data_IF_996865493702
#
_entry.id   IF_996865493702
#
_cell.length_a   1.000
_cell.length_b   1.000
_cell.length_c   1.000
_cell.angle_alpha   90.00
_cell.angle_beta   90.00
_cell.angle_gamma   90.00
#
_symmetry.space_group_name_H-M   'P 1'
#
loop_
_entity.id
_entity.type
_entity.pdbx_description
1 polymer ?
#
# COMPACT_ATOMS: atom_id res chain seq x y z
N UNK A 1 6.42 1.42 -11.15
CA UNK A 1 5.30 2.72 -11.59
C UNK A 1 4.65 3.23 -12.70
N UNK A 2 5.32 3.05 -13.67
CA UNK A 2 4.31 3.49 -15.04
C UNK A 2 3.77 2.83 -15.17
N UNK A 3 2.90 1.52 -14.33
CA UNK A 3 1.42 0.63 -14.06
C UNK A 3 0.71 1.64 -13.03
N UNK A 4 1.11 2.11 -11.83
CA UNK A 4 0.01 3.13 -11.41
C UNK A 4 -0.19 4.55 -11.77
N UNK A 5 0.75 4.95 -12.33
CA UNK A 5 0.05 6.29 -13.04
C UNK A 5 -0.65 5.89 -14.17
N UNK A 6 -0.72 4.62 -14.77
CA UNK A 6 -2.13 4.66 -15.64
C UNK A 6 -3.20 4.06 -14.86
N UNK A 7 -3.41 3.95 -13.82
CA UNK A 7 -4.41 3.52 -13.55
C UNK A 7 -5.23 4.76 -12.78
N UNK A 8 -6.19 4.80 -12.67
CA UNK A 8 -7.05 6.15 -12.56
C UNK A 8 -7.01 6.31 -11.00
N UNK A 9 -6.33 6.64 -10.28
CA UNK A 9 -5.97 6.19 -8.76
C UNK A 9 -5.30 7.63 -8.15
N UNK A 10 -5.80 7.90 -6.69
CA UNK A 10 -5.01 8.77 -6.39
C UNK A 10 -3.89 8.75 -5.28
N UNK A 11 -3.63 7.69 -5.27
CA UNK A 11 -1.95 7.32 -4.94
C UNK A 11 -1.92 5.88 -4.73
N UNK A 12 -0.41 5.58 -4.74
CA UNK A 12 -0.18 3.78 -4.77
C UNK A 12 1.50 3.99 -4.20
N UNK A 13 1.34 2.49 -3.35
CA UNK A 13 2.70 2.70 -2.59
C UNK A 13 3.20 1.20 -2.49
N UNK A 14 4.52 0.81 -2.72
CA UNK A 14 5.07 -0.23 -1.94
C UNK A 14 5.10 -0.56 -0.62
N UNK A 15 4.88 -1.48 0.00
CA UNK A 15 5.35 -1.38 1.58
C UNK A 15 5.78 -3.51 1.76
N UNK A 16 5.69 -2.95 2.93
CA UNK A 16 6.19 -4.81 3.75
C UNK A 16 7.46 -4.80 3.44
N UNK A 17 8.09 -6.14 3.36
CA UNK A 17 9.51 -6.32 3.41
C UNK A 17 10.29 -5.73 2.33
N UNK A 18 9.65 -5.36 0.76
CA UNK A 18 10.32 -4.79 -0.65
C UNK A 18 10.71 -3.68 -0.10
N UNK A 19 9.62 -2.64 0.32
CA UNK A 19 9.72 -1.47 0.89
C UNK A 19 10.64 -0.86 1.64
N UNK A 20 10.92 -1.95 3.05
CA UNK A 20 11.66 -2.24 4.39
C UNK A 20 13.63 -2.75 3.72
N UNK A 21 13.15 -3.20 2.38
CA UNK A 21 14.63 -3.93 2.18
C UNK A 21 15.08 -5.46 2.70
N UNK A 22 14.20 -5.62 3.66
CA UNK A 22 14.62 -7.13 4.29
C UNK A 22 13.74 -8.29 3.24
N UNK A 23 13.38 -8.08 2.08
CA UNK A 23 12.84 -9.10 1.42
C UNK A 23 13.70 -10.01 1.10
N UNK A 24 13.67 -11.11 0.82
CA UNK A 24 14.25 -12.77 -0.08
C UNK A 24 13.85 -12.63 -1.49
N UNK A 25 14.69 -13.70 -1.83
CA UNK A 25 14.45 -14.07 -3.34
C UNK A 25 12.90 -14.33 -3.73
N UNK A 26 12.16 -15.48 -2.69
CA UNK A 26 10.88 -15.58 -2.63
C UNK A 26 10.15 -14.25 -2.23
N UNK A 27 10.40 -13.16 -1.62
CA UNK A 27 9.52 -12.63 -1.10
C UNK A 27 8.20 -11.83 -1.55
N UNK A 28 6.91 -11.85 -1.77
CA UNK A 28 5.97 -10.88 -2.41
C UNK A 28 5.96 -9.16 -2.20
N UNK A 29 5.65 -8.91 -3.49
CA UNK A 29 5.30 -7.46 -3.46
C UNK A 29 3.80 -6.79 -2.96
N UNK A 30 3.99 -6.35 -2.51
CA UNK A 30 2.85 -5.75 -1.70
C UNK A 30 2.40 -4.40 -1.90
N UNK A 31 1.47 -4.23 -2.53
CA UNK A 31 1.29 -2.81 -3.22
C UNK A 31 -0.10 -2.17 -2.92
N UNK A 32 0.07 -1.25 -1.97
CA UNK A 32 -0.93 -0.78 -1.83
C UNK A 32 -1.67 0.79 -2.62
N UNK A 33 -2.93 0.60 -3.54
CA UNK A 33 -3.50 1.31 -3.91
C UNK A 33 -4.44 2.31 -3.42
N UNK A 34 -4.64 3.38 -3.60
CA UNK A 34 -5.60 3.96 -2.79
C UNK A 34 -6.37 4.82 -4.16
N UNK A 35 -7.57 4.37 -4.11
CA UNK A 35 -9.19 5.20 -5.10
C UNK A 35 -9.81 4.44 -5.10
N UNK A 36 -10.64 5.25 -6.21
CA UNK A 36 -12.08 4.53 -6.57
C UNK A 36 -11.27 3.39 -7.92
N UNK A 37 -11.11 2.16 -7.24
CA UNK A 37 -10.60 1.42 -7.94
C UNK A 37 -10.56 -0.41 -7.16
N UNK A 38 -11.36 -1.55 -7.80
CA UNK A 38 -11.54 -2.66 -7.57
C UNK A 38 -10.58 -2.97 -7.40
N UNK A 39 -10.41 -3.99 -6.07
CA UNK A 39 -9.09 -5.21 -5.87
C UNK A 39 -8.92 -6.28 -7.31
N UNK A 40 -9.57 -6.68 -7.97
CA UNK A 40 -9.43 -7.27 -9.10
C UNK A 40 -8.78 -6.63 -10.16
N UNK A 41 -9.08 -5.30 -10.50
CA UNK A 41 -8.64 -4.29 -11.55
C UNK A 41 -7.78 -4.00 -11.34
N UNK A 42 -7.24 -3.43 -10.01
CA UNK A 42 -5.98 -3.25 -9.39
C UNK A 42 -4.83 -4.30 -9.37
N UNK A 43 -5.12 -5.53 -9.15
CA UNK A 43 -4.39 -6.79 -9.56
C UNK A 43 -4.02 -7.08 -10.75
N UNK A 44 -5.12 -6.98 -11.79
CA UNK A 44 -4.98 -7.45 -13.27
C UNK A 44 -4.12 -6.36 -13.94
N UNK A 45 -4.20 -5.23 -13.24
CA UNK A 45 -3.15 -3.90 -13.99
C UNK A 45 -1.67 -4.44 -13.45
N UNK A 46 -1.17 -5.09 -12.49
CA UNK A 46 -0.34 -5.52 -11.59
C UNK A 46 0.54 -6.86 -12.30
N UNK A 47 -0.17 -7.43 -12.84
CA UNK A 47 -0.17 -9.06 -13.25
C UNK A 47 1.15 -8.71 -14.04
N UNK A 48 1.21 -7.76 -15.47
CA UNK A 48 2.18 -7.84 -16.24
C UNK A 48 3.50 -7.50 -15.62
N UNK A 49 3.54 -6.97 -14.25
CA UNK A 49 4.31 -6.55 -13.26
C UNK A 49 5.27 -7.44 -12.99
N UNK A 50 4.08 -8.68 -12.11
CA UNK A 50 4.03 -9.80 -11.93
C UNK A 50 5.32 -10.73 -12.64
N UNK A 51 4.65 -10.98 -14.01
CA UNK A 51 5.53 -12.08 -14.80
C UNK A 51 6.38 -11.69 -15.24
N UNK A 52 6.71 -10.35 -15.42
CA UNK A 52 8.22 -9.50 -15.91
C UNK A 52 9.10 -9.76 -14.83
N UNK A 53 9.13 -9.64 -13.67
CA UNK A 53 9.89 -9.56 -12.26
C UNK A 53 9.85 -11.28 -11.67
N UNK A 54 9.09 -12.43 -12.17
CA UNK A 54 8.42 -13.65 -11.69
C UNK A 54 8.64 -13.33 -10.41
N UNK A 55 8.13 -12.62 -9.73
CA UNK A 55 7.53 -12.67 -8.29
C UNK A 55 5.78 -12.51 -8.24
N UNK A 56 5.37 -12.64 -7.37
CA UNK A 56 3.89 -12.46 -6.65
C UNK A 56 3.82 -11.03 -6.35
N UNK A 57 2.86 -10.18 -6.81
CA UNK A 57 2.52 -8.85 -6.57
C UNK A 57 1.22 -8.82 -5.47
N UNK A 58 1.25 -8.69 -4.45
CA UNK A 58 -0.27 -8.54 -4.01
C UNK A 58 -0.43 -7.00 -3.79
N UNK A 59 -1.64 -7.06 -3.92
CA UNK A 59 -2.57 -5.92 -4.70
C UNK A 59 -3.32 -5.60 -3.89
N UNK A 60 -3.32 -4.36 -2.51
CA UNK A 60 -4.88 -4.37 -2.05
C UNK A 60 -5.05 -2.81 -2.37
N UNK A 61 -6.10 -2.80 -2.94
CA UNK A 61 -7.30 -1.61 -2.92
C UNK A 61 -8.16 -1.26 -2.03
N UNK A 62 -8.28 0.16 -1.98
CA UNK A 62 -8.90 0.44 -0.60
C UNK A 62 -9.45 1.99 -1.41
N UNK A 63 -10.40 2.55 -0.99
CA UNK A 63 -10.86 4.26 -1.43
C UNK A 63 -10.04 5.27 -0.11
N UNK A 64 -10.08 6.36 -0.19
CA UNK A 64 -8.97 7.58 0.77
C UNK A 64 -10.37 7.52 2.03
N UNK A 65 -11.59 7.15 2.03
CA UNK A 65 -12.47 7.22 2.99
C UNK A 65 -11.68 5.91 4.02
N UNK A 66 -11.80 4.70 3.76
CA UNK A 66 -11.33 3.43 4.21
C UNK A 66 -10.40 3.44 4.63
N UNK A 67 -9.39 3.76 3.70
CA UNK A 67 -8.03 3.97 3.90
C UNK A 67 -7.98 5.02 5.52
N UNK A 68 -8.57 6.13 5.89
CA UNK A 68 -8.52 7.21 6.55
C UNK A 68 -9.47 6.09 7.75
N UNK A 69 -10.32 5.48 7.54
CA UNK A 69 -11.16 4.84 8.89
C UNK A 69 -10.11 3.73 8.89
N UNK A 70 -9.74 3.08 8.39
CA UNK A 70 -9.29 1.56 9.05
C UNK A 70 -7.42 2.56 9.47
N UNK A 71 -7.32 3.31 9.39
CA UNK A 71 -5.99 3.75 9.85
C UNK A 71 -6.40 4.41 11.40
N UNK A 72 -7.67 5.25 11.37
CA UNK A 72 -8.34 5.66 12.73
C UNK A 72 -8.36 4.81 13.43
N UNK A 73 -9.48 3.72 13.22
CA UNK A 73 -9.21 2.80 13.60
C UNK A 73 -7.99 1.63 14.80
N UNK A 74 -6.78 2.18 14.08
CA UNK A 74 -5.61 2.08 14.91
C UNK A 74 -5.28 0.07 14.62
N UNK A 75 -5.93 -0.20 13.29
CA UNK A 75 -5.50 -1.19 12.89
C UNK A 75 -3.73 -1.96 12.60
N UNK A 76 -3.29 -2.72 13.49
CA UNK A 76 -1.76 -2.91 13.42
C UNK A 76 -1.19 -2.82 11.99
N UNK A 77 -1.89 -3.82 11.26
CA UNK A 77 -1.54 -3.40 9.21
C UNK A 77 -1.11 -2.32 9.39
N UNK A 78 -2.20 -1.12 9.48
CA UNK A 78 -2.60 0.52 8.75
C UNK A 78 -1.46 1.13 9.99
N UNK A 79 -0.77 0.98 10.62
CA UNK A 79 0.00 1.53 11.86
C UNK A 79 1.47 1.23 11.67
N UNK A 80 1.43 -0.16 10.93
CA UNK A 80 2.96 -0.26 10.27
C UNK A 80 3.03 0.11 8.83
N UNK A 81 2.30 0.22 8.34
CA UNK A 81 2.09 0.40 6.59
C UNK A 81 2.75 2.15 6.81
N UNK A 82 2.23 2.65 8.10
CA UNK A 82 2.17 4.66 8.02
C UNK A 82 3.72 4.65 8.61
N UNK A 83 3.51 3.65 9.49
CA UNK A 83 4.98 3.97 10.30
C UNK A 83 6.56 3.44 10.03
N UNK A 84 6.66 2.43 8.86
CA UNK A 84 7.65 1.97 7.99
C UNK A 84 7.91 2.33 6.76
N UNK A 85 8.86 2.18 5.97
CA UNK A 85 9.44 2.49 4.64
C UNK A 85 8.69 2.29 3.75
N UNK A 86 8.19 3.36 2.82
CA UNK A 86 7.20 2.96 1.62
C UNK A 86 7.87 3.34 0.48
N UNK A 87 7.46 3.15 -1.13
CA UNK A 87 8.27 3.46 -2.47
C UNK A 87 6.75 4.37 -2.47
N UNK A 88 6.74 5.15 -2.85
CA UNK A 88 5.33 6.17 -3.38
C UNK A 88 5.83 5.53 -5.67
N UNK A 89 4.91 4.99 -5.68
CA UNK A 89 4.85 4.93 -6.92
C UNK A 89 3.83 5.63 -7.94
N UNK A 90 2.33 6.73 -6.89
CA UNK A 90 2.14 7.22 -7.47
C UNK A 90 1.33 8.27 -6.58
N UNK A 91 1.04 9.62 -6.50
CA UNK A 91 0.68 10.47 -5.81
C UNK A 91 1.79 11.13 -4.85
N UNK A 92 1.52 12.18 -3.70
CA UNK A 92 2.24 12.57 -2.99
C UNK A 92 2.00 11.57 -1.88
N UNK A 93 3.55 11.41 -1.22
CA UNK A 93 3.42 10.08 0.06
C UNK A 93 2.93 10.92 1.41
N UNK A 94 1.18 11.21 0.72
CA UNK A 94 0.62 12.00 1.92
C UNK A 94 0.37 10.88 3.27
N UNK A 95 1.08 11.20 3.94
CA UNK A 95 0.71 10.39 5.60
C UNK A 95 -0.21 10.63 5.92
N UNK A 96 -1.19 9.94 6.13
CA UNK A 96 -2.82 10.30 6.95
C UNK A 96 -2.10 10.52 8.28
N UNK A 97 -3.10 11.39 9.29
CA UNK A 97 -2.41 11.50 10.65
C UNK A 97 -2.83 10.28 11.07
N UNK A 98 -2.17 9.19 11.47
CA UNK A 98 -1.74 7.99 12.27
C UNK A 98 -2.48 8.53 13.48
N UNK A 99 -3.77 8.34 14.34
CA UNK A 99 -4.55 8.71 15.21
C UNK A 99 -3.50 8.71 16.47
N UNK A 100 -3.31 9.84 16.96
CA UNK A 100 -2.39 10.15 18.14
C UNK A 100 -3.17 9.10 19.47
N UNK A 101 -1.97 8.37 19.93
CA UNK A 101 -1.92 7.80 20.95
C UNK A 101 -3.03 7.93 21.92
N UNK A 102 -3.99 7.37 22.05
CA UNK A 102 -4.86 7.34 23.09
C UNK A 102 -4.24 6.35 23.59
N UNK A 103 -2.82 6.77 24.64
CA UNK A 103 -2.57 5.53 25.69
C UNK A 103 -3.70 5.84 26.45
N UNK A 104 -4.84 4.91 26.67
CA UNK A 104 -5.02 5.07 28.44
C UNK A 104 -4.14 4.30 29.10
N UNK A 105 -4.25 5.26 29.86
CA UNK A 105 -2.52 5.53 31.14
C UNK A 105 -3.09 3.78 31.64
N UNK A 106 -1.68 3.41 31.81
CA UNK A 106 -1.53 2.72 33.45
C UNK A 106 -0.30 2.25 33.24
#
# INVERSE_FOLDING_TARGET
RAVAEELSVEDAFVFGSVARGTDGPDSDVDVLVIGDISSVKAMAAFRPVARKHAREVNVMAVSRKEMEQRTAQGAEFWKDVWQNRRIPLKGPADVPEVGKRNQPGQ
#
